data_IF_404168964873
#
_entry.id   IF_404168964873
#
_cell.length_a   1.000
_cell.length_b   1.000
_cell.length_c   1.000
_cell.angle_alpha   90.00
_cell.angle_beta   90.00
_cell.angle_gamma   90.00
#
_symmetry.space_group_name_H-M   'P 1'
#
loop_
_entity.id
_entity.type
_entity.pdbx_description
1 polymer ?
#
# COMPACT_ATOMS: atom_id res chain seq x y z
N UNK A 1 1.15 10.17 91.17
CA UNK A 1 1.32 9.24 91.92
C UNK A 1 0.81 8.22 91.09
N UNK A 2 1.33 6.78 91.30
CA UNK A 2 1.00 5.31 91.28
C UNK A 2 0.82 4.80 89.93
N UNK A 3 1.71 4.03 89.47
CA UNK A 3 2.13 3.21 88.96
C UNK A 3 1.09 1.65 88.73
N UNK A 4 0.57 1.64 87.52
CA UNK A 4 0.52 -0.08 87.40
C UNK A 4 0.65 -0.44 86.24
N UNK A 5 1.74 -1.44 86.49
CA UNK A 5 1.71 -2.70 84.90
C UNK A 5 0.77 -3.60 85.25
N UNK A 6 0.83 -3.69 84.04
CA UNK A 6 0.23 -5.42 83.51
C UNK A 6 0.72 -6.23 82.98
N UNK A 7 0.75 -7.61 83.10
CA UNK A 7 2.17 -8.25 82.30
C UNK A 7 2.22 -9.11 80.85
N UNK A 8 3.16 -9.33 80.05
CA UNK A 8 2.75 -10.11 79.13
C UNK A 8 2.72 -11.29 78.87
N UNK A 9 1.53 -11.47 78.21
CA UNK A 9 0.84 -13.12 78.24
C UNK A 9 1.89 -13.53 76.65
N UNK A 10 2.38 -14.87 77.63
CA UNK A 10 3.42 -15.13 76.50
C UNK A 10 2.22 -16.27 75.51
N UNK A 11 2.61 -16.25 73.93
CA UNK A 11 1.56 -16.88 73.23
C UNK A 11 2.54 -17.96 72.76
N UNK A 12 2.50 -19.11 72.78
CA UNK A 12 2.84 -20.12 72.04
C UNK A 12 3.18 -20.08 70.26
N UNK A 13 3.76 -20.97 69.56
CA UNK A 13 4.03 -20.94 68.16
C UNK A 13 2.72 -22.07 68.11
N UNK A 14 1.95 -22.20 66.79
CA UNK A 14 1.17 -23.03 66.31
C UNK A 14 1.63 -23.42 65.15
N UNK A 15 1.85 -24.38 64.92
CA UNK A 15 2.11 -25.49 63.58
C UNK A 15 2.51 -24.65 62.42
N UNK A 16 3.03 -25.38 61.50
CA UNK A 16 3.68 -25.52 60.18
C UNK A 16 2.59 -25.72 59.30
N UNK A 17 1.76 -24.82 58.48
CA UNK A 17 0.60 -24.96 57.64
C UNK A 17 1.62 -25.48 56.15
N UNK A 18 0.92 -26.50 55.66
CA UNK A 18 1.84 -27.45 54.11
C UNK A 18 2.25 -26.60 53.31
N UNK A 19 2.74 -26.65 52.27
CA UNK A 19 3.03 -25.40 51.00
C UNK A 19 1.85 -25.98 49.65
N UNK A 20 0.78 -24.85 49.35
CA UNK A 20 0.15 -25.32 48.50
C UNK A 20 0.15 -25.34 47.08
N UNK A 21 0.49 -26.68 46.62
CA UNK A 21 1.06 -27.04 45.26
C UNK A 21 -0.31 -26.29 44.14
N UNK A 22 -0.34 -25.55 43.65
CA UNK A 22 -0.81 -24.52 42.74
C UNK A 22 -0.31 -23.20 42.38
N UNK A 23 1.09 -23.33 41.64
CA UNK A 23 0.95 -22.06 40.80
C UNK A 23 2.23 -22.24 40.05
N UNK A 24 2.31 -23.50 39.12
CA UNK A 24 3.09 -23.75 38.07
C UNK A 24 2.71 -24.53 36.97
N UNK A 25 1.87 -23.99 36.30
CA UNK A 25 1.28 -24.12 34.97
C UNK A 25 1.00 -22.88 34.24
N UNK A 26 1.93 -22.08 34.48
CA UNK A 26 2.16 -20.60 33.17
C UNK A 26 2.46 -21.10 31.52
N UNK A 27 1.42 -22.07 30.96
CA UNK A 27 1.99 -22.14 29.29
C UNK A 27 3.27 -21.47 28.93
N UNK A 28 3.97 -21.90 28.20
CA UNK A 28 4.84 -21.26 27.71
C UNK A 28 3.88 -20.40 26.73
N UNK A 29 4.86 -19.06 27.20
CA UNK A 29 4.25 -17.87 25.59
C UNK A 29 4.78 -18.40 25.07
N UNK A 30 3.69 -18.83 24.15
CA UNK A 30 4.41 -18.97 22.21
C UNK A 30 5.14 -17.79 21.68
N UNK A 31 6.68 -18.81 21.63
CA UNK A 31 7.49 -17.60 21.13
C UNK A 31 7.49 -16.85 19.47
N UNK A 32 7.66 -15.66 19.22
CA UNK A 32 6.87 -15.27 18.14
C UNK A 32 7.28 -15.62 17.07
N UNK A 33 6.48 -16.27 16.30
CA UNK A 33 6.41 -17.07 14.88
C UNK A 33 7.75 -16.58 14.21
N UNK A 34 8.37 -17.47 13.81
CA UNK A 34 9.56 -17.32 13.21
C UNK A 34 9.47 -16.46 11.86
N UNK A 35 9.76 -15.29 11.68
CA UNK A 35 9.68 -14.79 10.35
C UNK A 35 10.40 -15.33 9.13
N UNK A 36 9.50 -16.36 8.30
CA UNK A 36 9.63 -17.26 7.65
C UNK A 36 10.32 -16.23 6.48
N UNK A 37 12.00 -16.60 6.32
CA UNK A 37 12.96 -16.22 5.76
C UNK A 37 12.00 -16.31 3.91
N UNK A 38 11.73 -15.59 2.97
CA UNK A 38 11.68 -15.73 1.82
C UNK A 38 12.47 -16.86 0.93
N UNK A 39 11.35 -17.65 0.69
CA UNK A 39 11.56 -18.97 -0.47
C UNK A 39 12.28 -18.65 -1.60
N UNK A 40 13.59 -19.27 -2.21
CA UNK A 40 13.82 -19.14 -3.58
C UNK A 40 12.73 -18.78 -4.02
N UNK A 41 11.87 -19.07 -4.28
CA UNK A 41 10.90 -18.75 -5.42
C UNK A 41 10.03 -17.78 -5.50
N UNK A 42 10.04 -16.76 -3.99
CA UNK A 42 9.42 -15.81 -3.78
C UNK A 42 10.80 -14.48 -4.03
N UNK A 43 11.77 -15.05 -3.94
CA UNK A 43 12.89 -14.42 -4.14
C UNK A 43 12.98 -14.18 -5.53
N UNK A 44 13.22 -15.39 -6.22
CA UNK A 44 13.13 -14.70 -8.16
C UNK A 44 12.11 -13.57 -8.52
N UNK A 45 11.23 -14.18 -8.29
CA UNK A 45 9.74 -13.69 -7.89
C UNK A 45 9.73 -12.38 -8.11
N UNK A 46 10.28 -11.96 -7.04
CA UNK A 46 10.75 -10.47 -6.48
C UNK A 46 11.43 -9.30 -7.02
N UNK A 47 12.54 -10.27 -7.84
CA UNK A 47 13.91 -9.67 -8.66
C UNK A 47 13.55 -9.34 -10.21
N UNK A 48 12.46 -10.47 -10.42
CA UNK A 48 11.80 -10.36 -11.92
C UNK A 48 10.55 -9.69 -11.67
N UNK A 49 9.87 -9.23 -11.13
CA UNK A 49 8.85 -8.57 -10.59
C UNK A 49 9.43 -6.76 -10.63
N UNK A 50 10.33 -6.69 -9.68
CA UNK A 50 10.81 -5.06 -9.10
C UNK A 50 11.75 -4.78 -10.23
N UNK A 51 12.58 -5.64 -11.52
CA UNK A 51 13.28 -5.69 -12.77
C UNK A 51 12.29 -5.06 -13.79
N UNK A 52 11.78 -6.11 -14.35
CA UNK A 52 10.82 -5.44 -15.12
C UNK A 52 9.84 -4.02 -14.64
N UNK A 53 9.09 -4.14 -14.27
CA UNK A 53 8.35 -3.26 -13.70
C UNK A 53 8.87 -1.81 -13.41
N UNK A 54 10.29 -1.76 -12.77
CA UNK A 54 10.92 -0.64 -13.13
C UNK A 54 11.24 -0.06 -14.56
N UNK A 55 12.02 -1.18 -15.31
CA UNK A 55 12.16 -0.60 -16.59
C UNK A 55 10.98 -0.32 -17.42
N UNK A 56 9.91 -1.30 -17.35
CA UNK A 56 9.04 -0.48 -18.18
C UNK A 56 8.11 0.64 -18.02
N UNK A 57 8.10 0.74 -16.94
CA UNK A 57 6.91 1.53 -16.20
C UNK A 57 7.63 3.15 -15.70
N UNK A 58 8.63 3.28 -14.51
CA UNK A 58 9.31 4.32 -13.77
C UNK A 58 10.21 4.79 -14.44
N UNK A 59 11.25 3.94 -15.37
CA UNK A 59 11.90 4.34 -15.83
C UNK A 59 11.99 4.54 -17.46
N UNK A 60 10.51 4.18 -17.58
CA UNK A 60 10.29 3.95 -19.51
C UNK A 60 11.23 3.70 -20.59
N UNK A 61 11.69 2.99 -20.10
CA UNK A 61 13.06 2.23 -21.01
C UNK A 61 12.79 1.05 -22.12
N UNK A 62 10.88 0.50 -21.83
CA UNK A 62 10.34 0.16 -22.60
C UNK A 62 10.49 0.09 -24.39
N UNK A 63 10.51 1.57 -24.86
CA UNK A 63 10.53 1.98 -26.38
C UNK A 63 12.16 2.09 -26.68
N UNK A 64 13.20 1.66 -26.27
CA UNK A 64 14.00 1.23 -26.78
C UNK A 64 13.54 -0.59 -27.22
N UNK A 65 13.02 -1.42 -26.67
CA UNK A 65 12.41 -2.54 -27.11
C UNK A 65 11.06 -2.80 -27.55
N UNK A 66 10.34 -1.99 -27.83
CA UNK A 66 9.03 -2.55 -28.07
C UNK A 66 8.51 -0.78 -29.02
N UNK A 67 7.85 -1.20 -30.29
CA UNK A 67 7.48 -0.15 -31.24
C UNK A 67 6.59 0.67 -30.88
N UNK A 68 6.37 1.85 -31.20
CA UNK A 68 5.41 2.50 -30.80
C UNK A 68 3.37 1.64 -30.99
N UNK A 69 3.56 1.23 -32.17
CA UNK A 69 2.19 0.54 -32.65
C UNK A 69 1.90 -0.95 -31.46
N UNK A 70 2.78 -0.99 -30.92
CA UNK A 70 2.50 -2.16 -30.09
C UNK A 70 2.66 -2.39 -28.38
N UNK A 71 3.01 -0.72 -28.08
CA UNK A 71 3.20 -0.56 -27.07
C UNK A 71 2.01 -0.48 -25.55
N UNK A 72 0.71 0.06 -26.69
CA UNK A 72 -0.58 -0.05 -25.40
C UNK A 72 -1.01 -1.65 -25.24
N UNK A 73 -0.81 -2.27 -26.32
CA UNK A 73 -1.54 -3.71 -25.89
C UNK A 73 -0.07 -4.55 -24.72
N UNK A 74 1.67 -4.16 -25.54
CA UNK A 74 2.14 -4.71 -24.47
C UNK A 74 2.22 -4.00 -23.40
N UNK A 75 1.89 -3.05 -22.78
CA UNK A 75 1.74 -2.61 -21.63
C UNK A 75 0.25 -3.12 -20.67
N UNK A 76 -0.67 -3.57 -21.67
CA UNK A 76 -1.50 -4.22 -20.83
C UNK A 76 -1.14 -5.60 -20.45
N UNK A 77 -0.46 -6.48 -21.34
CA UNK A 77 -0.14 -7.41 -21.07
C UNK A 77 1.21 -7.48 -20.29
N UNK A 78 1.63 -6.59 -20.15
CA UNK A 78 2.64 -6.51 -18.87
C UNK A 78 2.10 -6.64 -17.68
N UNK A 79 1.02 -5.67 -17.34
CA UNK A 79 0.14 -5.84 -15.94
C UNK A 79 0.07 -7.22 -15.68
N UNK A 80 -1.05 -7.98 -16.66
CA UNK A 80 -0.96 -8.92 -16.37
C UNK A 80 -0.05 -10.30 -15.88
N UNK A 81 1.04 -9.70 -16.95
CA UNK A 81 2.33 -10.46 -15.81
C UNK A 81 2.83 -10.58 -14.88
N UNK A 82 3.06 -9.35 -14.67
CA UNK A 82 3.52 -8.80 -13.25
C UNK A 82 2.83 -8.99 -12.73
N UNK A 83 0.95 -8.85 -12.44
CA UNK A 83 0.19 -9.51 -11.35
C UNK A 83 0.55 -10.58 -11.08
N UNK A 84 0.47 -11.47 -12.21
CA UNK A 84 1.14 -13.36 -11.58
C UNK A 84 2.11 -13.35 -11.05
N UNK A 85 3.15 -12.40 -11.59
CA UNK A 85 4.69 -13.00 -10.84
C UNK A 85 4.68 -12.12 -9.50
N UNK A 86 4.33 -10.74 -9.57
CA UNK A 86 3.56 -10.10 -7.96
C UNK A 86 3.23 -11.24 -7.05
N UNK A 87 2.07 -11.95 -7.46
CA UNK A 87 1.05 -12.81 -7.00
C UNK A 87 2.17 -13.58 -6.05
N UNK A 88 3.07 -14.48 -7.01
CA UNK A 88 4.34 -15.67 -6.20
C UNK A 88 5.13 -14.84 -5.48
N UNK A 89 5.85 -13.69 -6.01
CA UNK A 89 6.58 -12.64 -4.98
C UNK A 89 5.92 -12.73 -3.82
N UNK A 90 4.79 -11.80 -4.08
CA UNK A 90 4.63 -11.37 -2.24
C UNK A 90 3.20 -12.28 -1.90
N UNK A 91 3.46 -13.70 -1.89
CA UNK A 91 2.40 -14.41 -1.58
C UNK A 91 2.43 -14.61 -0.19
N UNK A 92 3.29 -15.06 0.26
CA UNK A 92 3.14 -14.91 1.65
C UNK A 92 2.75 -13.06 2.65
N UNK A 93 3.12 -12.23 2.44
CA UNK A 93 2.49 -10.97 2.89
C UNK A 93 1.43 -10.50 2.41
N UNK A 94 0.64 -11.26 1.11
CA UNK A 94 -0.53 -11.43 0.63
C UNK A 94 -1.82 -12.02 1.43
N UNK A 95 -1.12 -13.37 1.62
CA UNK A 95 -1.68 -14.56 2.66
C UNK A 95 -2.23 -13.99 3.98
N UNK A 96 -1.08 -13.15 4.59
CA UNK A 96 -1.34 -12.76 5.84
C UNK A 96 -2.21 -11.69 5.82
N UNK A 97 -2.31 -10.41 4.98
CA UNK A 97 -3.16 -9.32 4.62
C UNK A 97 -4.56 -10.15 4.40
N UNK A 98 -4.66 -10.99 3.86
CA UNK A 98 -6.03 -11.54 3.39
C UNK A 98 -6.14 -12.13 4.92
N UNK A 99 -5.85 -13.13 5.50
CA UNK A 99 -6.10 -13.43 7.12
C UNK A 99 -6.47 -12.17 7.89
N UNK A 100 -5.93 -11.15 7.91
CA UNK A 100 -6.23 -10.38 8.92
C UNK A 100 -7.32 -9.56 8.38
N UNK A 101 -7.81 -9.37 7.42
CA UNK A 101 -9.06 -8.97 6.79
C UNK A 101 -10.06 -9.49 6.98
N UNK A 102 -10.01 -11.37 6.67
CA UNK A 102 -10.85 -12.34 6.80
C UNK A 102 -11.41 -12.45 8.71
N UNK A 103 -10.42 -12.17 9.42
CA UNK A 103 -10.34 -12.34 10.80
C UNK A 103 -11.50 -11.27 11.53
N UNK A 104 -11.32 -9.79 11.04
CA UNK A 104 -11.63 -8.79 11.40
C UNK A 104 -12.67 -8.41 10.72
N UNK A 105 -13.48 -8.37 9.40
CA UNK A 105 -14.49 -8.03 8.70
C UNK A 105 -15.05 -6.57 8.50
N UNK A 106 -15.57 -6.70 9.83
CA UNK A 106 -16.12 -5.53 10.41
C UNK A 106 -15.51 -3.84 10.28
N UNK A 107 -13.75 -4.58 11.20
CA UNK A 107 -13.16 -3.06 11.04
C UNK A 107 -12.66 -3.34 9.38
N UNK A 108 -11.87 -4.11 8.76
CA UNK A 108 -11.74 -3.68 7.52
C UNK A 108 -12.94 -3.11 7.01
N UNK A 109 -13.96 -3.34 6.55
CA UNK A 109 -15.38 -2.23 6.50
C UNK A 109 -15.24 -0.85 6.31
N UNK A 110 -14.88 -0.59 7.67
CA UNK A 110 -14.73 0.36 8.58
C UNK A 110 -13.32 1.30 7.98
N UNK A 111 -12.44 0.93 8.35
CA UNK A 111 -10.97 1.08 7.49
C UNK A 111 -11.08 1.25 6.04
N UNK A 112 -11.74 0.74 5.10
CA UNK A 112 -11.76 1.08 3.59
C UNK A 112 -12.89 2.54 3.31
N UNK A 113 -14.12 2.48 4.09
CA UNK A 113 -14.50 3.50 4.22
C UNK A 113 -13.76 4.91 4.73
N UNK A 114 -13.07 5.32 5.89
CA UNK A 114 -12.36 6.05 6.40
C UNK A 114 -11.62 6.31 5.69
N UNK A 115 -10.77 5.29 5.39
CA UNK A 115 -9.51 5.49 4.37
C UNK A 115 -9.73 5.78 3.13
N UNK A 116 -10.94 5.32 2.42
CA UNK A 116 -11.59 5.86 1.26
C UNK A 116 -11.68 7.81 1.20
N UNK A 117 -13.07 7.87 1.77
CA UNK A 117 -13.21 9.36 2.64
C UNK A 117 -11.73 10.21 2.78
N UNK A 118 -10.83 9.91 3.36
CA UNK A 118 -9.31 10.54 3.48
C UNK A 118 -8.69 10.51 2.49
N UNK A 119 -8.44 9.05 1.61
CA UNK A 119 -8.13 9.08 0.57
C UNK A 119 -8.74 10.75 -0.39
N UNK A 120 -10.16 10.35 -0.82
CA UNK A 120 -10.88 11.44 -1.48
C UNK A 120 -10.59 13.22 -1.02
N UNK A 121 -10.30 13.45 0.51
CA UNK A 121 -10.26 14.28 0.85
C UNK A 121 -8.87 14.73 0.44
N UNK A 122 -7.53 14.05 0.49
CA UNK A 122 -5.95 14.14 -0.15
C UNK A 122 -5.77 13.95 -1.16
N UNK A 123 -6.73 13.64 -2.28
CA UNK A 123 -6.68 13.84 -3.39
C UNK A 123 -7.05 15.08 -4.14
N UNK A 124 -8.56 15.74 -3.35
CA UNK A 124 -9.19 17.12 -3.56
C UNK A 124 -8.07 18.24 -3.53
N UNK A 125 -7.34 18.13 -2.14
CA UNK A 125 -6.41 19.04 -1.76
C UNK A 125 -5.47 19.00 -2.71
N UNK A 126 -4.72 17.92 -3.22
CA UNK A 126 -3.66 17.70 -4.27
C UNK A 126 -4.27 18.41 -5.34
N UNK A 127 -5.45 17.78 -5.93
CA UNK A 127 -6.08 18.74 -6.96
C UNK A 127 -6.02 19.88 -6.76
N UNK A 128 -6.67 20.84 -5.99
CA UNK A 128 -6.76 22.22 -5.58
C UNK A 128 -5.26 22.73 -5.94
N UNK A 129 -4.72 22.41 -5.32
CA UNK A 129 -3.14 23.14 -5.11
C UNK A 129 -2.06 22.49 -6.52
N UNK A 130 -2.89 21.81 -7.52
CA UNK A 130 -2.31 21.53 -8.81
C UNK A 130 -2.84 22.55 -9.82
N UNK A 131 -4.26 22.57 -9.54
CA UNK A 131 -4.41 24.10 -10.36
C UNK A 131 -4.44 25.10 -9.98
N UNK A 132 -4.20 25.22 -8.39
CA UNK A 132 -3.75 26.75 -8.16
C UNK A 132 -2.44 27.19 -8.91
N UNK A 133 -1.54 26.05 -8.72
CA UNK A 133 -0.14 26.39 -9.54
C UNK A 133 0.11 26.51 -10.85
N UNK A 134 -0.79 25.45 -11.71
CA UNK A 134 -0.81 25.80 -12.60
C UNK A 134 -1.96 27.11 -13.43
N UNK A 135 -2.92 27.67 -12.71
CA UNK A 135 -3.18 28.96 -13.12
C UNK A 135 -2.09 30.15 -12.85
N UNK A 136 -1.35 30.00 -11.77
CA UNK A 136 -0.46 30.97 -11.45
C UNK A 136 0.73 31.02 -12.47
N UNK A 137 0.66 29.71 -12.74
CA UNK A 137 1.94 29.74 -14.27
C UNK A 137 1.61 29.86 -14.93
N UNK A 138 0.28 30.12 -15.51
CA UNK A 138 -0.67 30.56 -17.07
C UNK A 138 -0.47 29.29 -17.81
N UNK A 139 -0.66 28.01 -16.92
CA UNK A 139 -0.81 26.99 -17.66
C UNK A 139 -2.41 26.48 -17.90
N UNK A 140 -3.27 26.70 -17.38
CA UNK A 140 -4.46 26.79 -16.65
C UNK A 140 -5.18 26.15 -18.20
N UNK A 141 -5.57 24.22 -17.70
CA UNK A 141 -5.93 23.60 -18.86
C UNK A 141 -4.89 22.80 -19.60
N UNK A 142 -3.89 22.81 -18.77
CA UNK A 142 -3.04 21.74 -19.45
C UNK A 142 -3.67 20.37 -18.97
N UNK A 143 -3.51 19.62 -19.52
CA UNK A 143 -3.64 18.30 -19.53
C UNK A 143 -2.39 17.53 -19.52
N UNK A 144 -2.81 16.46 -17.93
CA UNK A 144 -1.32 15.13 -18.00
C UNK A 144 -1.11 14.72 -19.08
N UNK A 145 0.03 14.15 -19.65
CA UNK A 145 -0.18 13.09 -21.39
C UNK A 145 -0.32 11.92 -20.76
N UNK A 146 -0.30 11.22 -19.45
CA UNK A 146 -0.75 10.06 -19.09
C UNK A 146 -1.73 10.07 -18.94
N UNK A 147 -2.80 11.39 -18.94
CA UNK A 147 -3.94 11.00 -19.45
C UNK A 147 -4.74 10.96 -20.70
N UNK A 148 -3.94 12.01 -21.31
CA UNK A 148 -4.11 11.67 -23.21
C UNK A 148 -4.13 10.59 -23.46
N UNK A 149 -2.86 9.58 -23.17
CA UNK A 149 -2.47 8.02 -23.30
C UNK A 149 -3.32 7.10 -22.88
N UNK A 150 -3.79 7.38 -21.61
CA UNK A 150 -4.80 6.48 -21.22
C UNK A 150 -6.61 6.53 -22.46
N UNK A 151 -6.50 7.72 -22.55
CA UNK A 151 -7.88 8.14 -23.05
C UNK A 151 -7.68 7.81 -24.41
N UNK A 152 -6.43 8.05 -25.29
CA UNK A 152 -5.89 7.07 -26.49
C UNK A 152 -6.72 5.41 -25.95
N UNK A 153 -5.86 4.60 -25.20
CA UNK A 153 -6.16 3.21 -24.99
C UNK A 153 -7.25 2.71 -24.84
N UNK A 154 -8.27 3.65 -24.01
CA UNK A 154 -9.38 3.56 -24.31
C UNK A 154 -10.48 3.32 -25.16
N UNK A 155 -9.68 3.84 -26.35
CA UNK A 155 -10.73 3.50 -27.50
C UNK A 155 -10.02 2.51 -28.62
N UNK A 156 -8.77 1.73 -28.11
CA UNK A 156 -8.15 0.51 -29.00
C UNK A 156 -9.04 -1.24 -28.70
N UNK A 157 -9.05 -0.78 -26.90
CA UNK A 157 -9.42 -2.26 -26.27
C UNK A 157 -10.76 -2.09 -25.92
N UNK A 158 -11.70 -3.55 -25.79
CA UNK A 158 -12.73 -3.54 -25.14
C UNK A 158 -13.00 -2.79 -23.68
N UNK A 159 -14.58 -2.70 -23.38
CA UNK A 159 -14.49 -1.75 -22.20
C UNK A 159 -13.65 -2.43 -21.13
N UNK A 160 -14.11 -4.04 -21.27
CA UNK A 160 -14.04 -4.95 -20.57
C UNK A 160 -12.82 -5.10 -20.31
N UNK A 161 -11.56 -5.02 -21.15
CA UNK A 161 -10.24 -5.52 -20.88
C UNK A 161 -9.66 -4.02 -20.10
N UNK A 162 -9.97 -2.60 -20.76
CA UNK A 162 -9.70 -1.76 -20.09
C UNK A 162 -10.41 -1.67 -17.74
N UNK A 163 -11.40 -2.19 -18.02
CA UNK A 163 -12.12 -1.41 -16.67
C UNK A 163 -11.08 -3.39 -15.57
N UNK A 164 -10.79 -4.42 -16.06
CA UNK A 164 -10.31 -5.13 -15.31
C UNK A 164 -8.57 -4.99 -16.00
N UNK A 165 -7.90 -4.28 -16.38
CA UNK A 165 -6.43 -4.46 -16.85
C UNK A 165 -6.14 -2.83 -15.68
N UNK A 166 -6.76 -2.34 -16.43
CA UNK A 166 -6.79 -0.36 -15.66
C UNK A 166 -7.36 -0.86 -14.42
N UNK A 167 -8.32 -0.86 -14.21
CA UNK A 167 -9.02 -0.95 -13.00
C UNK A 167 -8.85 -1.67 -12.13
N UNK A 168 -8.33 -2.64 -12.30
CA UNK A 168 -8.01 -3.97 -11.09
C UNK A 168 -6.92 -4.56 -11.21
N UNK A 169 -5.86 -4.70 -12.08
CA UNK A 169 -4.70 -5.44 -11.80
C UNK A 169 -3.94 -4.09 -12.13
N UNK A 170 -3.80 -3.31 -12.80
CA UNK A 170 -2.50 -2.40 -12.56
C UNK A 170 -2.62 -1.66 -11.24
N UNK A 171 -3.31 -1.30 -10.70
CA UNK A 171 -3.36 -0.53 -9.19
C UNK A 171 -3.12 -1.71 -8.34
N UNK A 172 -3.05 -2.88 -8.64
CA UNK A 172 -2.59 -4.18 -7.23
C UNK A 172 -1.29 -4.09 -7.68
N UNK A 173 -0.93 -3.94 -9.05
CA UNK A 173 0.47 -4.18 -8.87
C UNK A 173 1.26 -2.89 -8.74
N UNK A 174 0.84 -1.66 -8.67
CA UNK A 174 1.67 -0.37 -8.54
C UNK A 174 1.74 -0.78 -7.29
N UNK A 175 0.66 -1.14 -6.23
CA UNK A 175 0.52 -0.94 -4.80
C UNK A 175 1.57 -1.96 -4.46
N UNK A 176 1.92 -2.98 -5.11
CA UNK A 176 2.60 -3.93 -4.52
C UNK A 176 4.40 -3.42 -5.11
N UNK A 177 4.67 -2.45 -5.87
CA UNK A 177 5.68 -1.87 -6.65
C UNK A 177 5.85 -1.16 -5.27
N UNK A 178 5.05 0.30 -5.20
CA UNK A 178 5.18 1.06 -4.55
C UNK A 178 5.29 1.32 -2.76
N UNK A 179 4.16 0.17 -2.65
CA UNK A 179 4.12 0.21 -0.94
C UNK A 179 4.36 -1.12 -0.31
N UNK A 180 4.29 -2.72 -0.90
CA UNK A 180 5.41 -3.37 -0.46
C UNK A 180 6.36 -3.97 -0.35
N UNK A 181 7.08 -3.68 -1.80
CA UNK A 181 8.11 -3.05 -2.18
C UNK A 181 9.00 -2.00 -1.99
N UNK A 182 8.53 -0.84 -2.32
CA UNK A 182 9.45 0.48 -2.24
C UNK A 182 9.82 0.81 -0.98
N UNK A 183 8.99 1.30 -0.19
CA UNK A 183 9.02 1.34 0.92
C UNK A 183 9.07 0.47 2.02
N UNK A 184 9.03 -1.34 1.94
CA UNK A 184 10.20 -1.68 2.55
C UNK A 184 11.39 -1.73 2.26
N UNK A 185 11.93 -1.01 0.83
CA UNK A 185 13.56 -0.63 0.33
C UNK A 185 13.82 0.15 1.54
N UNK A 186 12.95 1.61 1.32
CA UNK A 186 13.95 2.36 1.92
C UNK A 186 13.62 2.29 3.34
N UNK A 187 12.87 1.84 4.21
CA UNK A 187 12.17 2.00 5.25
C UNK A 187 14.25 1.24 6.00
N UNK A 188 14.72 0.24 5.18
CA UNK A 188 16.27 0.20 5.79
C UNK A 188 17.18 1.02 6.01
N UNK A 189 17.06 2.19 4.91
CA UNK A 189 18.17 2.91 5.38
C UNK A 189 17.41 4.20 6.22
N UNK A 190 15.91 4.56 6.11
CA UNK A 190 15.37 5.93 6.28
C UNK A 190 14.29 5.83 7.11
N UNK A 191 13.64 6.40 7.82
CA UNK A 191 12.59 6.23 8.60
C UNK A 191 11.65 6.23 8.01
N UNK A 192 10.34 5.60 8.29
CA UNK A 192 8.91 5.68 7.60
C UNK A 192 8.58 6.41 7.36
N UNK A 193 7.95 7.48 7.49
CA UNK A 193 7.97 8.62 6.89
C UNK A 193 8.62 9.23 5.40
N UNK A 194 10.08 9.14 5.63
CA UNK A 194 10.28 9.23 4.76
C UNK A 194 10.95 8.32 3.46
N UNK A 195 10.00 6.90 3.75
CA UNK A 195 10.08 6.13 2.92
C UNK A 195 8.20 6.38 1.92
N UNK A 196 7.31 6.59 3.06
CA UNK A 196 6.43 6.95 2.35
C UNK A 196 6.43 8.20 1.68
N UNK A 197 6.91 9.65 1.82
CA UNK A 197 6.95 10.72 1.05
C UNK A 197 7.47 10.22 -0.36
N UNK A 198 8.83 9.37 -0.68
CA UNK A 198 9.33 9.08 -1.20
C UNK A 198 8.60 8.09 -2.26
N UNK A 199 8.16 7.27 -1.81
CA UNK A 199 6.96 6.62 -2.14
C UNK A 199 6.08 7.32 -3.36
N UNK A 200 5.47 7.97 -2.48
CA UNK A 200 4.75 8.95 -3.20
C UNK A 200 4.64 10.13 -4.26
N UNK A 201 5.91 10.61 -4.22
CA UNK A 201 6.74 11.27 -4.99
C UNK A 201 6.65 10.68 -6.53
N UNK A 202 7.55 8.81 -6.03
CA UNK A 202 8.31 8.37 -6.90
C UNK A 202 6.12 8.06 -7.78
N UNK A 203 5.32 7.60 -6.95
CA UNK A 203 4.07 7.48 -7.56
C UNK A 203 3.44 8.22 -8.54
N UNK A 204 3.99 9.63 -8.02
CA UNK A 204 2.96 10.66 -9.13
C UNK A 204 4.17 10.60 -10.43
N UNK A 205 5.07 10.55 -9.87
CA UNK A 205 6.21 10.74 -10.76
C UNK A 205 6.12 9.53 -12.22
N UNK A 206 5.69 8.19 -11.88
CA UNK A 206 5.00 7.55 -12.91
C UNK A 206 4.31 7.96 -13.90
N UNK A 207 3.50 8.68 -13.36
CA UNK A 207 2.45 9.47 -14.57
C UNK A 207 3.29 10.68 -15.55
N UNK A 208 4.09 10.85 -15.47
CA UNK A 208 4.79 12.11 -16.11
C UNK A 208 5.70 11.40 -17.30
N UNK A 209 5.42 12.10 -18.42
CA UNK A 209 5.94 11.87 -19.47
C UNK A 209 6.84 12.95 -20.08
N UNK A 210 7.23 14.00 -19.43
CA UNK A 210 8.37 14.74 -19.23
C UNK A 210 8.68 15.70 -17.87
N UNK A 211 9.55 16.30 -18.24
CA UNK A 211 9.93 17.32 -17.02
C UNK A 211 9.04 18.41 -17.43
N UNK A 212 8.70 18.89 -17.97
CA UNK A 212 7.81 19.70 -18.03
C UNK A 212 7.36 20.79 -17.26
N UNK A 213 6.65 21.64 -16.89
CA UNK A 213 6.46 22.72 -15.93
C UNK A 213 4.90 21.85 -15.49
N UNK A 214 4.12 22.20 -16.82
CA UNK A 214 2.88 21.37 -16.62
C UNK A 214 2.66 20.26 -16.48
N UNK A 215 3.71 19.14 -16.91
CA UNK A 215 3.30 17.90 -16.25
C UNK A 215 4.16 17.86 -14.40
N UNK A 216 4.72 18.18 -14.58
CA UNK A 216 4.99 18.25 -12.94
C UNK A 216 4.30 19.30 -11.82
N UNK A 217 3.41 20.24 -12.04
CA UNK A 217 2.29 20.39 -11.75
C UNK A 217 0.80 19.89 -11.83
N UNK A 218 0.97 18.88 -12.94
CA UNK A 218 -0.58 18.07 -13.60
C UNK A 218 -0.45 16.80 -12.15
N UNK A 219 1.26 16.32 -12.02
CA UNK A 219 1.00 14.87 -11.57
C UNK A 219 0.85 15.33 -10.14
N UNK A 220 0.68 16.46 -9.32
CA UNK A 220 0.51 16.53 -7.79
C UNK A 220 -0.99 15.88 -7.39
N UNK A 221 -2.05 15.94 -7.79
CA UNK A 221 -2.92 14.53 -7.35
C UNK A 221 -2.28 13.21 -6.94
N UNK A 222 -1.80 13.20 -8.13
CA UNK A 222 -1.31 11.41 -7.99
C UNK A 222 -0.25 11.14 -6.96
N UNK A 223 0.78 12.18 -6.68
CA UNK A 223 1.33 11.91 -5.48
C UNK A 223 0.44 12.29 -4.16
N UNK A 224 -0.78 12.98 -4.36
CA UNK A 224 -1.37 13.04 -2.76
C UNK A 224 -1.88 12.12 -2.64
N UNK A 225 -2.62 10.43 -3.65
CA UNK A 225 -3.12 10.09 -3.65
C UNK A 225 -2.05 9.07 -2.97
N UNK A 226 -1.06 9.00 -3.96
CA UNK A 226 -0.20 8.14 -3.34
C UNK A 226 0.76 8.22 -1.76
N UNK A 227 0.55 9.58 -1.16
CA UNK A 227 0.54 9.79 -0.15
C UNK A 227 -0.70 8.91 0.49
N UNK A 228 -1.58 9.27 0.56
CA UNK A 228 -3.29 8.66 0.81
C UNK A 228 -2.69 7.36 0.87
N UNK A 229 -2.49 6.34 -0.06
CA UNK A 229 -2.20 5.35 -0.43
C UNK A 229 -1.21 4.36 0.83
N UNK A 230 0.12 5.49 0.84
CA UNK A 230 0.75 4.82 1.48
C UNK A 230 0.80 5.27 2.98
N UNK A 231 0.15 5.87 3.41
CA UNK A 231 -0.43 6.35 4.94
C UNK A 231 -1.06 5.35 5.47
N UNK A 232 -1.77 4.58 4.67
CA UNK A 232 -3.25 3.35 4.69
C UNK A 232 -2.62 2.30 5.17
N UNK A 233 -1.31 2.35 4.24
CA UNK A 233 -0.31 0.85 3.94
C UNK A 233 0.31 0.84 5.47
N UNK A 234 0.97 1.62 6.12
CA UNK A 234 1.54 1.96 7.30
C UNK A 234 0.37 1.52 8.70
N UNK A 235 0.15 2.88 7.76
CA UNK A 235 -1.51 2.87 9.32
C UNK A 235 -2.56 1.63 9.71
N UNK A 236 -2.46 0.54 8.47
CA UNK A 236 -3.58 -1.04 8.83
C UNK A 236 -2.21 -1.49 9.00
N UNK A 237 -0.88 -1.36 9.62
CA UNK A 237 -0.03 -2.87 10.05
C UNK A 237 0.55 -3.40 8.58
N UNK A 238 0.88 -2.59 7.36
CA UNK A 238 1.23 -3.02 5.89
C UNK A 238 0.27 -3.90 5.80
N UNK A 239 -0.91 -3.64 5.74
CA UNK A 239 -1.72 -4.66 4.96
C UNK A 239 -2.12 -3.87 3.53
N UNK A 240 -1.41 -4.82 2.48
CA UNK A 240 -1.74 -4.13 0.93
C UNK A 240 -3.12 -3.90 0.83
N UNK A 241 -4.17 -4.84 0.94
CA UNK A 241 -5.17 -5.15 0.48
C UNK A 241 -5.71 -3.97 0.73
N UNK A 242 -5.74 -2.72 1.83
CA UNK A 242 -6.46 -1.69 1.94
C UNK A 242 -6.09 -0.66 1.05
N UNK A 243 -4.86 -0.12 0.52
CA UNK A 243 -4.38 0.64 -0.23
C UNK A 243 -4.89 0.52 -1.64
N UNK A 244 -4.71 -1.33 -1.60
CA UNK A 244 -5.01 -1.77 -3.74
C UNK A 244 -6.53 -1.63 -3.69
N UNK A 245 -7.37 -2.01 -2.79
CA UNK A 245 -8.71 -1.58 -2.84
C UNK A 245 -9.72 -0.27 -2.78
N UNK A 246 -8.76 0.79 -2.21
CA UNK A 246 -8.92 2.47 -2.74
C UNK A 246 -8.14 2.28 -3.95
N UNK A 247 -7.42 2.08 -4.29
CA UNK A 247 -7.34 2.19 -5.88
C UNK A 247 -8.00 1.37 -6.92
N UNK A 248 -8.37 0.53 -6.40
CA UNK A 248 -8.87 -0.32 -7.67
C UNK A 248 -10.22 0.27 -7.63
N UNK A 249 -10.86 0.95 -6.66
CA UNK A 249 -12.25 1.33 -6.17
C UNK A 249 -12.14 3.42 -7.13
N UNK A 250 -11.09 3.61 -6.82
CA UNK A 250 -10.94 5.18 -7.40
C UNK A 250 -10.54 4.86 -9.39
N UNK A 251 -9.79 4.19 -9.34
CA UNK A 251 -9.73 3.59 -11.40
C UNK A 251 -11.06 3.06 -11.78
N UNK A 252 -11.66 1.95 -11.03
CA UNK A 252 -13.24 1.62 -11.59
C UNK A 252 -14.28 2.88 -11.47
N UNK A 253 -13.90 3.88 -10.97
CA UNK A 253 -15.15 5.01 -10.83
C UNK A 253 -14.84 5.47 -12.30
N UNK A 254 -13.10 5.98 -12.39
CA UNK A 254 -13.31 6.13 -14.05
C UNK A 254 -13.84 5.32 -15.07
N UNK A 255 -13.36 4.26 -14.89
CA UNK A 255 -13.69 3.25 -16.26
C UNK A 255 -14.98 2.27 -16.21
N UNK A 256 -15.79 2.25 -15.18
CA UNK A 256 -17.01 1.99 -15.10
C UNK A 256 -17.75 2.15 -16.09
N UNK A 257 -17.91 3.91 -16.13
CA UNK A 257 -18.74 4.16 -16.97
C UNK A 257 -19.00 4.16 -18.47
N UNK A 258 -17.93 3.43 -18.97
CA UNK A 258 -17.53 2.87 -20.13
C UNK A 258 -18.67 1.59 -20.67
N UNK A 259 -19.00 0.95 -19.84
CA UNK A 259 -19.80 -0.08 -20.01
C UNK A 259 -21.38 0.60 -20.27
N UNK A 260 -21.39 1.88 -20.29
CA UNK A 260 -22.61 2.45 -20.52
C UNK A 260 -23.08 2.68 -21.89
N UNK A 261 -21.62 2.87 -22.65
CA UNK A 261 -21.48 3.67 -24.02
C UNK A 261 -21.16 2.54 -24.95
#
# INVERSE_FOLDING_TARGET
MSTSRTPLSQQTPTAFGAPNPSLSDSAPVSAPTASTRPDRLSTVALVIFTSVYAFFFPLHLGHFLISEDAGPATGLALYIALFAVGCVAFRHPLARAAHQVAARKRRAVLTLIVGGLATLVIELIGGLASSALLNLAGLSGAILQNDASVAEVIQMFPPIIIIVVLGIVGPIVEEMFFRQFLIGLIERFAPTWVAVVVSSVLFGALHMHSFALSEVLSVIPHAFFGLSCGLLYVKTGRNLLYPASIHCLNNLSAFLPLLLH
#
